data_IF_417313672746
#
_entry.id   IF_417313672746
#
_cell.length_a   1.000
_cell.length_b   1.000
_cell.length_c   1.000
_cell.angle_alpha   90.00
_cell.angle_beta   90.00
_cell.angle_gamma   90.00
#
_symmetry.space_group_name_H-M   'P 1'
#
loop_
_entity.id
_entity.type
_entity.pdbx_description
1 polymer ?
#
# COMPACT_ATOMS: atom_id res chain seq x y z
N UNK A 1 -54.72 62.63 15.91
CA UNK A 1 -55.37 61.75 16.13
C UNK A 1 -54.54 60.28 16.39
N UNK A 2 -54.65 59.72 17.56
CA UNK A 2 -53.83 58.53 17.89
C UNK A 2 -54.41 57.41 17.21
N UNK A 3 -53.85 56.35 16.95
CA UNK A 3 -53.69 55.17 16.89
C UNK A 3 -52.81 54.34 17.45
N UNK A 4 -52.99 53.76 18.45
CA UNK A 4 -52.18 52.81 19.14
C UNK A 4 -52.42 51.17 18.30
N UNK A 5 -51.06 50.78 18.50
CA UNK A 5 -50.89 49.56 18.26
C UNK A 5 -51.25 48.42 19.41
N UNK A 6 -51.95 47.51 18.74
CA UNK A 6 -51.91 45.97 20.18
C UNK A 6 -50.96 45.67 20.23
N UNK A 7 -50.35 45.06 21.62
CA UNK A 7 -49.23 44.28 21.74
C UNK A 7 -48.91 43.03 22.18
N UNK A 8 -48.37 42.19 21.27
CA UNK A 8 -47.93 40.80 21.29
C UNK A 8 -47.76 40.58 22.77
N UNK A 9 -48.40 39.16 23.38
CA UNK A 9 -48.32 38.94 24.62
C UNK A 9 -47.75 37.85 24.24
N UNK A 10 -46.00 37.67 24.45
CA UNK A 10 -45.19 35.94 24.66
C UNK A 10 -46.08 35.39 25.68
N UNK A 11 -46.53 34.48 24.58
CA UNK A 11 -46.90 33.16 25.58
C UNK A 11 -45.66 32.01 25.53
N UNK A 12 -44.88 32.29 26.57
CA UNK A 12 -43.89 31.44 27.54
C UNK A 12 -44.44 30.38 28.20
N UNK A 13 -45.00 29.22 27.08
CA UNK A 13 -45.30 28.04 27.89
C UNK A 13 -44.36 27.44 28.63
N UNK A 14 -43.61 26.97 29.64
CA UNK A 14 -42.82 26.85 30.73
C UNK A 14 -43.52 24.95 30.80
N UNK A 15 -43.27 24.16 29.49
CA UNK A 15 -43.61 22.55 29.52
C UNK A 15 -42.46 22.04 31.01
N UNK A 16 -43.18 21.78 32.33
CA UNK A 16 -42.74 21.56 33.35
C UNK A 16 -42.88 19.50 33.09
N UNK A 17 -41.88 19.25 32.54
CA UNK A 17 -41.93 17.88 32.66
C UNK A 17 -41.42 17.36 33.88
N UNK A 18 -42.53 15.69 34.08
CA UNK A 18 -42.09 15.86 35.55
C UNK A 18 -41.02 14.82 36.00
N UNK A 19 -40.27 15.13 37.04
CA UNK A 19 -38.89 14.95 37.58
C UNK A 19 -38.77 13.30 37.24
N UNK A 20 -40.12 12.56 37.21
CA UNK A 20 -40.55 11.24 37.12
C UNK A 20 -39.54 10.44 35.71
N UNK A 21 -40.31 11.20 34.65
CA UNK A 21 -40.27 11.37 32.89
C UNK A 21 -38.52 11.63 33.00
N UNK A 22 -37.89 12.05 33.76
CA UNK A 22 -36.13 12.53 33.00
C UNK A 22 -35.69 11.01 34.01
N UNK A 23 -36.29 10.96 34.81
CA UNK A 23 -35.21 9.49 35.73
C UNK A 23 -35.85 8.00 35.08
N UNK A 24 -37.11 8.21 34.31
CA UNK A 24 -37.17 6.89 33.86
C UNK A 24 -36.76 6.85 32.10
N UNK A 25 -36.39 8.03 31.57
CA UNK A 25 -35.92 8.46 30.64
C UNK A 25 -34.08 8.34 30.48
N UNK A 26 -33.84 8.46 31.63
CA UNK A 26 -32.13 8.20 31.76
C UNK A 26 -31.97 6.47 32.18
N UNK A 27 -32.80 5.77 32.92
CA UNK A 27 -32.62 4.53 33.30
C UNK A 27 -32.91 3.83 31.99
N UNK A 28 -33.90 4.14 31.10
CA UNK A 28 -33.68 3.36 29.50
C UNK A 28 -32.52 3.89 28.51
N UNK A 29 -32.04 4.77 29.03
CA UNK A 29 -30.61 5.63 28.00
C UNK A 29 -29.82 4.37 29.09
N UNK A 30 -29.29 4.10 29.96
CA UNK A 30 -28.66 3.26 31.09
C UNK A 30 -28.71 1.72 30.25
N UNK A 31 -30.01 1.72 30.55
CA UNK A 31 -29.95 -0.05 30.13
C UNK A 31 -29.45 0.01 28.39
N UNK A 32 -29.98 0.71 27.63
CA UNK A 32 -29.62 0.37 26.63
C UNK A 32 -28.26 0.39 25.98
N UNK A 33 -27.67 1.06 26.47
CA UNK A 33 -26.26 1.61 26.49
C UNK A 33 -25.42 -0.20 26.86
N UNK A 34 -26.46 -0.65 27.93
CA UNK A 34 -25.29 -1.90 28.54
C UNK A 34 -26.10 -2.61 27.71
N UNK A 35 -27.03 -2.97 27.28
CA UNK A 35 -27.10 -3.57 25.81
C UNK A 35 -26.60 -3.83 24.39
N UNK A 36 -26.26 -2.94 24.82
CA UNK A 36 -24.74 -2.51 22.98
C UNK A 36 -23.90 -2.75 23.41
N UNK A 37 -23.14 -2.66 25.22
CA UNK A 37 -22.21 -3.24 25.26
C UNK A 37 -22.19 -4.70 24.77
N UNK A 38 -22.86 -5.23 25.90
CA UNK A 38 -23.36 -6.88 25.64
C UNK A 38 -23.33 -7.49 24.08
N UNK A 39 -24.15 -6.60 23.67
CA UNK A 39 -23.80 -7.21 22.10
C UNK A 39 -23.08 -7.28 21.01
N UNK A 40 -21.82 -6.22 21.45
CA UNK A 40 -20.78 -5.84 21.31
C UNK A 40 -19.68 -6.70 21.72
N UNK A 41 -19.60 -6.80 22.95
CA UNK A 41 -18.68 -7.85 23.87
C UNK A 41 -19.33 -9.53 23.27
N UNK A 42 -20.48 -9.87 22.48
CA UNK A 42 -20.80 -10.85 21.92
C UNK A 42 -20.15 -11.33 20.43
N UNK A 43 -20.17 -9.80 20.14
CA UNK A 43 -19.58 -10.04 18.46
C UNK A 43 -18.41 -10.14 18.47
N UNK A 44 -17.56 -9.44 19.54
CA UNK A 44 -16.63 -9.62 20.02
C UNK A 44 -16.06 -11.06 20.05
N UNK A 45 -16.49 -11.30 20.47
CA UNK A 45 -16.61 -13.44 21.59
C UNK A 45 -16.71 -13.99 20.48
N UNK A 46 -17.84 -13.93 19.08
CA UNK A 46 -17.88 -14.65 18.43
C UNK A 46 -16.52 -14.60 16.99
N UNK A 47 -16.51 -13.26 17.08
CA UNK A 47 -15.19 -13.14 16.09
C UNK A 47 -14.32 -13.50 16.32
N UNK A 48 -13.43 -13.79 17.84
CA UNK A 48 -12.37 -14.64 18.45
C UNK A 48 -12.63 -16.31 18.17
N UNK A 49 -13.87 -16.70 18.41
CA UNK A 49 -14.14 -17.52 18.04
C UNK A 49 -14.21 -18.64 16.52
N UNK A 50 -14.19 -17.74 15.76
CA UNK A 50 -13.99 -17.96 14.41
C UNK A 50 -12.86 -17.80 13.71
N UNK A 51 -11.78 -16.98 14.34
CA UNK A 51 -10.02 -16.92 14.43
C UNK A 51 -9.87 -18.12 15.04
N UNK A 52 -10.01 -19.22 15.90
CA UNK A 52 -9.83 -20.05 16.53
C UNK A 52 -9.96 -21.26 16.16
N UNK A 53 -10.80 -21.39 15.12
CA UNK A 53 -10.79 -22.70 14.54
C UNK A 53 -9.29 -23.14 13.68
N UNK A 54 -9.10 -24.26 14.09
CA UNK A 54 -8.26 -24.35 13.56
C UNK A 54 -8.20 -25.24 11.84
N UNK A 55 -7.78 -24.14 10.80
CA UNK A 55 -8.13 -24.91 9.65
C UNK A 55 -7.32 -26.25 9.18
N UNK A 56 -8.17 -27.31 9.02
CA UNK A 56 -7.82 -28.63 9.01
C UNK A 56 -7.38 -28.45 7.55
N UNK A 57 -6.02 -28.33 6.93
CA UNK A 57 -5.63 -28.74 6.04
C UNK A 57 -6.05 -30.48 5.13
N UNK A 58 -6.62 -30.64 4.76
CA UNK A 58 -6.55 -31.77 4.34
C UNK A 58 -5.76 -31.76 2.85
N UNK A 59 -4.56 -32.88 3.03
CA UNK A 59 -3.35 -32.86 2.27
C UNK A 59 -4.07 -32.49 1.43
N UNK A 60 -3.20 -31.43 0.49
CA UNK A 60 -2.98 -31.42 -0.97
C UNK A 60 -2.03 -32.23 -1.38
N UNK A 61 -2.25 -33.06 -2.11
CA UNK A 61 -1.11 -33.92 -2.88
C UNK A 61 -0.22 -32.85 -3.36
N UNK A 62 1.31 -32.86 -3.14
CA UNK A 62 2.33 -32.45 -3.61
C UNK A 62 2.10 -32.70 -5.35
N UNK A 63 2.90 -31.20 -5.64
CA UNK A 63 3.01 -31.54 -7.43
C UNK A 63 4.20 -32.46 -7.61
N UNK A 64 3.42 -33.76 -8.71
CA UNK A 64 4.31 -34.81 -9.24
C UNK A 64 5.56 -33.52 -10.18
N UNK A 65 6.59 -33.46 -9.79
CA UNK A 65 7.83 -33.42 -10.08
C UNK A 65 8.19 -34.45 -11.19
N UNK A 66 8.02 -33.70 -12.23
CA UNK A 66 8.16 -34.88 -13.54
C UNK A 66 9.94 -35.01 -13.13
N UNK A 67 10.22 -36.15 -13.06
CA UNK A 67 11.80 -36.72 -13.42
C UNK A 67 12.15 -37.21 -14.30
N UNK A 68 12.93 -36.19 -15.30
CA UNK A 68 13.62 -36.50 -16.58
C UNK A 68 14.62 -37.38 -16.08
N UNK A 69 14.33 -38.77 -15.77
CA UNK A 69 15.35 -39.70 -16.09
C UNK A 69 16.70 -39.81 -17.35
N UNK A 70 17.34 -39.29 -17.26
CA UNK A 70 18.39 -39.36 -17.98
C UNK A 70 19.69 -40.30 -17.73
N UNK A 71 19.88 -40.91 -17.65
CA UNK A 71 20.98 -42.53 -17.54
C UNK A 71 21.56 -42.44 -18.84
N UNK A 72 22.54 -41.73 -18.76
CA UNK A 72 23.58 -42.16 -19.36
C UNK A 72 25.27 -41.94 -18.97
N UNK A 73 25.66 -43.33 -18.30
CA UNK A 73 26.77 -43.35 -18.16
C UNK A 73 27.89 -43.60 -19.41
N UNK A 74 29.06 -42.15 -18.89
CA UNK A 74 29.93 -42.07 -19.94
C UNK A 74 30.98 -41.88 -19.63
N UNK A 75 32.31 -43.35 -19.50
CA UNK A 75 33.52 -42.81 -19.04
C UNK A 75 34.27 -41.87 -19.30
N UNK A 76 34.78 -41.65 -18.15
CA UNK A 76 36.36 -40.80 -17.88
C UNK A 76 37.13 -41.25 -18.84
N UNK A 77 37.75 -40.70 -19.88
CA UNK A 77 38.92 -41.16 -21.04
C UNK A 77 39.42 -39.51 -20.50
N UNK A 78 40.61 -39.69 -19.97
CA UNK A 78 41.75 -38.68 -19.69
C UNK A 78 42.63 -38.46 -21.39
N UNK A 79 42.59 -37.72 -21.83
CA UNK A 79 43.56 -37.13 -22.77
C UNK A 79 44.56 -35.89 -22.24
N UNK A 80 45.83 -35.86 -22.31
CA UNK A 80 46.73 -34.85 -21.96
C UNK A 80 46.43 -33.52 -22.50
N UNK A 81 46.90 -32.40 -22.13
CA UNK A 81 46.74 -30.98 -22.31
C UNK A 81 47.96 -30.40 -23.11
N UNK A 82 47.70 -29.84 -24.11
CA UNK A 82 48.32 -29.74 -25.05
C UNK A 82 48.26 -28.11 -24.76
N UNK A 83 49.55 -27.45 -24.66
CA UNK A 83 49.65 -25.94 -24.57
C UNK A 83 49.60 -25.20 -25.41
N UNK A 84 48.75 -24.48 -25.90
CA UNK A 84 48.87 -23.29 -26.82
C UNK A 84 48.76 -22.29 -26.38
N UNK A 85 50.02 -21.75 -27.58
CA UNK A 85 50.64 -20.27 -27.50
C UNK A 85 49.72 -18.85 -27.16
N UNK A 86 50.52 -18.25 -26.43
CA UNK A 86 50.01 -17.04 -25.97
C UNK A 86 49.39 -16.33 -27.76
N UNK A 87 48.28 -15.30 -27.60
CA UNK A 87 47.76 -14.46 -28.29
C UNK A 87 47.70 -13.27 -27.00
N UNK A 88 48.50 -12.12 -27.99
CA UNK A 88 48.77 -10.93 -26.78
C UNK A 88 47.50 -10.56 -26.90
N UNK A 89 46.96 -10.00 -25.28
CA UNK A 89 45.65 -9.33 -24.86
C UNK A 89 46.15 -7.76 -25.35
N UNK A 90 44.71 -7.67 -26.45
CA UNK A 90 43.82 -6.47 -26.91
C UNK A 90 43.57 -5.56 -25.31
N UNK A 91 44.74 -4.44 -25.42
CA UNK A 91 43.84 -3.58 -23.84
C UNK A 91 42.80 -3.41 -24.33
N UNK A 92 41.47 -3.88 -23.78
CA UNK A 92 40.23 -3.06 -23.81
C UNK A 92 40.03 -2.06 -22.95
N UNK A 93 40.33 -0.96 -23.73
CA UNK A 93 39.61 0.75 -22.77
C UNK A 93 38.42 0.40 -22.21
N UNK A 94 38.63 0.06 -21.03
CA UNK A 94 37.16 0.08 -20.22
C UNK A 94 36.88 2.11 -19.98
N UNK A 95 36.27 1.97 -20.96
CA UNK A 95 35.32 3.35 -21.07
C UNK A 95 34.81 3.86 -19.42
N UNK A 96 35.66 4.47 -18.49
CA UNK A 96 35.16 5.00 -17.33
C UNK A 96 33.86 5.22 -17.01
N UNK A 97 32.58 4.97 -16.83
CA UNK A 97 31.01 5.45 -16.63
C UNK A 97 31.55 7.06 -16.52
N UNK A 98 30.30 7.90 -17.61
CA UNK A 98 30.33 8.98 -17.24
C UNK A 98 29.58 9.28 -16.08
N UNK A 99 29.76 10.10 -15.55
CA UNK A 99 28.82 10.37 -14.32
C UNK A 99 27.54 10.86 -14.72
N UNK A 100 26.77 9.66 -14.53
CA UNK A 100 25.34 10.06 -14.65
C UNK A 100 24.44 11.29 -13.84
N UNK A 101 24.18 12.31 -14.68
CA UNK A 101 23.71 12.81 -14.03
C UNK A 101 22.24 13.11 -12.87
N UNK A 102 22.71 13.17 -11.67
CA UNK A 102 22.12 12.99 -10.44
C UNK A 102 20.58 14.10 -10.80
N UNK A 103 19.90 14.04 -10.36
CA UNK A 103 18.92 15.10 -10.50
C UNK A 103 19.17 15.88 -9.27
N UNK A 104 19.29 17.07 -9.08
CA UNK A 104 19.59 17.89 -8.07
C UNK A 104 18.79 19.05 -7.84
N UNK A 105 17.57 18.61 -6.70
CA UNK A 105 16.53 19.11 -6.68
C UNK A 105 16.83 20.66 -6.06
N UNK A 106 16.42 22.07 -6.86
CA UNK A 106 16.68 23.25 -6.76
C UNK A 106 15.77 23.72 -5.11
N UNK A 107 16.47 24.56 -4.76
CA UNK A 107 16.05 25.03 -2.97
C UNK A 107 14.58 25.69 -3.41
N UNK A 108 14.20 25.72 -4.46
CA UNK A 108 12.80 26.22 -4.82
C UNK A 108 11.91 25.11 -5.45
N UNK A 109 12.29 24.40 -5.64
CA UNK A 109 11.78 23.06 -5.27
C UNK A 109 11.15 22.33 -4.00
N UNK A 110 12.24 22.16 -3.43
CA UNK A 110 11.82 21.38 -2.20
C UNK A 110 11.15 22.83 -1.38
N UNK A 111 11.02 23.84 -1.35
CA UNK A 111 10.09 25.38 -0.85
C UNK A 111 8.47 24.81 -0.85
N UNK A 112 8.55 24.66 -2.24
CA UNK A 112 7.88 24.10 -2.89
C UNK A 112 6.42 23.02 -1.99
N UNK A 113 7.52 21.80 -2.36
CA UNK A 113 7.10 20.82 -2.33
C UNK A 113 6.72 20.79 0.03
N UNK A 114 7.40 21.13 0.32
CA UNK A 114 7.61 21.65 1.89
C UNK A 114 6.45 22.32 2.27
N UNK A 115 5.88 23.34 1.38
CA UNK A 115 4.30 23.99 1.31
C UNK A 115 2.94 23.37 1.42
N UNK A 116 3.51 22.13 0.14
CA UNK A 116 2.50 21.40 0.15
C UNK A 116 2.12 20.23 1.65
N UNK A 117 3.40 20.10 2.22
CA UNK A 117 3.14 18.81 3.55
C UNK A 117 2.76 19.91 4.28
N UNK A 118 3.43 20.96 4.70
CA UNK A 118 2.93 22.46 5.78
C UNK A 118 1.09 22.20 6.24
N UNK A 119 0.79 22.87 4.95
CA UNK A 119 -0.51 23.08 4.73
C UNK A 119 -1.56 21.74 5.04
N UNK A 120 -0.60 20.82 4.18
CA UNK A 120 -1.87 19.25 5.12
C UNK A 120 -1.49 18.97 6.18
N UNK A 121 -0.45 18.89 7.06
CA UNK A 121 -0.32 19.26 8.71
C UNK A 121 -1.32 19.80 9.19
N UNK A 122 -1.02 21.16 8.77
CA UNK A 122 -1.85 22.56 9.79
C UNK A 122 -3.71 21.94 9.47
N UNK A 123 -4.05 21.40 8.30
CA UNK A 123 -5.30 20.96 8.37
C UNK A 123 -5.51 20.23 8.75
N UNK A 124 -4.88 19.09 9.28
CA UNK A 124 -4.88 18.12 9.85
C UNK A 124 -5.51 18.60 11.32
N UNK A 125 -6.72 18.78 11.71
CA UNK A 125 -7.37 19.11 13.03
C UNK A 125 -6.57 17.78 14.18
N UNK A 126 -7.02 18.12 15.22
CA UNK A 126 -6.60 17.27 16.63
C UNK A 126 -6.46 15.64 16.65
N UNK A 127 -6.90 15.14 15.41
CA UNK A 127 -6.61 13.51 15.42
C UNK A 127 -5.48 13.22 15.66
N UNK A 128 -5.11 12.82 16.23
CA UNK A 128 -3.50 12.26 16.76
C UNK A 128 -3.99 10.84 16.36
N UNK A 129 -3.68 9.52 15.46
CA UNK A 129 -3.30 8.64 15.62
C UNK A 129 -2.17 8.78 16.71
N UNK A 130 -2.50 8.41 17.94
CA UNK A 130 -1.83 8.34 19.44
C UNK A 130 -0.45 8.13 18.77
N UNK A 131 0.82 9.12 18.92
CA UNK A 131 1.98 8.49 19.83
C UNK A 131 1.65 7.33 20.46
N UNK A 132 1.41 6.10 20.73
CA UNK A 132 1.02 5.25 21.53
C UNK A 132 2.57 4.90 22.75
N UNK A 133 2.32 5.63 23.73
CA UNK A 133 3.64 6.02 24.39
C UNK A 133 4.36 4.35 24.65
N UNK A 134 5.68 4.30 24.29
CA UNK A 134 6.32 3.06 24.74
C UNK A 134 6.10 2.38 25.63
N UNK A 135 6.20 2.62 26.25
CA UNK A 135 6.01 1.81 27.70
C UNK A 135 4.25 1.17 28.05
N UNK A 136 3.31 1.85 26.70
CA UNK A 136 1.86 1.09 26.91
C UNK A 136 1.98 0.01 25.18
N UNK A 137 3.16 0.25 24.65
CA UNK A 137 2.76 -0.96 23.54
C UNK A 137 3.87 -2.11 24.33
N UNK A 138 5.18 -1.96 25.02
CA UNK A 138 5.66 -2.82 25.40
C UNK A 138 4.46 -4.20 25.95
N UNK A 139 3.41 -3.18 26.33
CA UNK A 139 2.43 -3.96 27.19
C UNK A 139 1.57 -5.02 26.77
N UNK A 140 0.94 -4.23 25.78
CA UNK A 140 0.13 -4.59 25.17
C UNK A 140 0.36 -5.63 23.66
N UNK A 141 1.61 -5.69 22.88
CA UNK A 141 1.87 -5.67 21.80
C UNK A 141 3.39 -6.56 21.59
N UNK A 142 3.85 -6.70 22.95
CA UNK A 142 5.32 -7.58 22.61
C UNK A 142 6.27 -7.54 21.74
N UNK A 143 6.21 -6.39 21.31
CA UNK A 143 7.78 -5.73 20.30
C UNK A 143 8.71 -5.55 20.13
N UNK A 144 9.68 -6.84 21.50
CA UNK A 144 10.85 -6.91 21.71
C UNK A 144 11.60 -6.17 20.87
N UNK A 145 12.35 -5.35 21.40
CA UNK A 145 13.66 -4.05 21.01
C UNK A 145 13.01 -3.14 20.50
N UNK A 146 11.91 -2.39 19.77
CA UNK A 146 11.85 -1.75 19.69
C UNK A 146 11.24 -0.26 20.29
N UNK A 147 10.81 -0.38 21.72
CA UNK A 147 10.57 0.49 22.71
C UNK A 147 11.32 0.58 23.63
N UNK A 148 12.22 -0.37 24.06
CA UNK A 148 12.95 -0.67 24.92
C UNK A 148 14.74 0.09 25.13
N UNK A 149 14.92 0.62 23.96
CA UNK A 149 16.39 1.39 23.81
C UNK A 149 15.44 2.87 23.93
N UNK A 150 16.27 3.43 25.26
CA UNK A 150 16.33 5.15 25.59
C UNK A 150 16.90 6.06 24.22
N UNK A 151 18.18 5.15 23.64
CA UNK A 151 18.86 6.02 22.37
C UNK A 151 17.66 6.46 21.49
N UNK A 152 16.72 5.36 21.31
CA UNK A 152 15.78 5.80 20.11
C UNK A 152 15.29 7.43 19.81
N UNK A 153 15.34 7.83 18.91
CA UNK A 153 14.95 9.24 18.43
C UNK A 153 13.46 8.82 18.52
N UNK A 154 12.87 9.19 19.28
CA UNK A 154 11.11 8.98 19.27
C UNK A 154 10.61 9.52 18.01
N UNK A 155 11.30 10.56 17.60
CA UNK A 155 10.29 11.82 16.46
C UNK A 155 11.33 11.38 15.51
N UNK A 156 10.29 11.85 14.18
CA UNK A 156 10.98 12.16 13.29
C UNK A 156 11.54 13.71 13.28
N UNK A 157 12.50 13.96 12.17
CA UNK A 157 12.99 15.30 12.62
C UNK A 157 11.83 16.54 12.16
N UNK A 158 11.56 16.89 13.39
CA UNK A 158 10.17 18.26 13.62
C UNK A 158 10.35 19.08 12.06
N UNK A 159 11.24 19.50 11.38
CA UNK A 159 10.94 19.69 10.33
C UNK A 159 10.33 18.97 9.23
N UNK A 160 9.53 19.76 8.70
CA UNK A 160 8.90 18.87 6.62
C UNK A 160 10.16 18.98 6.31
N UNK A 161 10.80 20.20 5.93
CA UNK A 161 11.62 20.26 4.62
C UNK A 161 12.74 19.23 4.80
N UNK A 162 13.15 18.70 6.41
CA UNK A 162 14.40 17.89 6.42
C UNK A 162 14.07 16.31 5.99
N UNK A 163 12.31 15.99 6.70
CA UNK A 163 11.90 15.10 6.47
C UNK A 163 11.75 14.75 4.91
N UNK A 164 11.30 15.82 4.28
CA UNK A 164 11.47 16.02 2.10
C UNK A 164 12.84 15.69 2.08
N UNK A 165 14.08 15.79 2.19
CA UNK A 165 14.60 16.15 1.77
C UNK A 165 15.46 14.88 2.21
N UNK A 166 15.07 14.06 3.27
CA UNK A 166 15.64 12.89 3.41
C UNK A 166 15.24 11.94 2.42
N UNK A 167 14.17 11.92 1.96
CA UNK A 167 13.58 10.90 0.98
C UNK A 167 14.00 11.71 -0.88
N UNK A 168 14.49 12.85 -0.71
CA UNK A 168 15.33 13.34 -1.98
C UNK A 168 16.37 12.83 -2.12
N UNK A 169 16.99 11.85 -1.41
CA UNK A 169 18.29 11.81 -1.64
C UNK A 169 18.52 10.94 -3.02
N UNK A 170 20.16 10.81 -3.62
CA UNK A 170 20.12 10.04 -4.75
C UNK A 170 19.57 8.81 -5.05
N UNK A 171 20.28 8.01 -3.89
CA UNK A 171 19.71 6.58 -3.62
C UNK A 171 18.48 6.49 -3.49
N UNK A 172 17.37 6.88 -3.31
CA UNK A 172 15.70 7.06 -3.61
C UNK A 172 15.70 7.59 -4.53
N UNK A 173 16.46 7.92 -5.66
CA UNK A 173 15.71 8.57 -6.84
C UNK A 173 15.70 7.61 -7.74
N UNK A 174 14.96 7.47 -9.02
CA UNK A 174 15.01 6.88 -9.73
C UNK A 174 16.27 7.62 -10.63
N UNK A 175 17.01 6.84 -11.65
CA UNK A 175 17.83 7.25 -12.74
C UNK A 175 16.99 7.90 -13.75
N UNK A 176 17.92 8.65 -14.70
CA UNK A 176 17.04 9.25 -16.00
C UNK A 176 16.69 8.06 -16.88
N UNK A 177 17.36 7.42 -17.01
CA UNK A 177 17.44 6.05 -17.79
C UNK A 177 16.14 5.22 -17.22
N UNK A 178 15.86 4.93 -16.28
CA UNK A 178 15.02 4.72 -15.37
C UNK A 178 13.77 5.18 -15.72
N UNK A 179 13.58 6.38 -15.28
CA UNK A 179 12.58 7.02 -15.14
C UNK A 179 12.11 7.08 -16.85
N UNK A 180 12.53 7.00 -17.85
CA UNK A 180 12.31 6.41 -19.70
C UNK A 180 11.92 5.22 -19.42
N UNK A 181 12.75 4.86 -18.70
CA UNK A 181 11.78 2.78 -18.89
C UNK A 181 10.57 2.48 -18.04
N UNK A 182 10.37 3.49 -16.90
CA UNK A 182 9.04 3.91 -16.64
C UNK A 182 7.64 4.63 -17.84
N UNK A 183 8.61 5.53 -18.27
CA UNK A 183 7.31 6.49 -18.84
C UNK A 183 6.49 5.51 -19.98
N UNK A 184 7.80 4.51 -20.74
CA UNK A 184 7.16 3.81 -21.93
C UNK A 184 6.00 2.67 -21.13
N UNK A 185 6.03 2.29 -19.68
CA UNK A 185 4.74 1.63 -19.69
C UNK A 185 3.84 2.46 -19.70
N UNK A 186 3.70 3.62 -19.39
CA UNK A 186 2.25 4.98 -19.55
C UNK A 186 2.35 5.25 -21.15
N UNK A 187 3.36 5.02 -21.89
CA UNK A 187 2.94 5.59 -23.23
C UNK A 187 1.51 5.79 -23.83
N UNK A 188 0.98 4.40 -24.32
CA UNK A 188 -0.36 4.16 -24.84
C UNK A 188 -1.29 4.51 -23.66
N UNK A 189 -1.25 5.40 -22.44
CA UNK A 189 -1.87 5.14 -21.71
C UNK A 189 -3.00 6.67 -21.91
N UNK A 190 -4.04 6.63 -22.02
CA UNK A 190 -5.08 7.68 -22.62
C UNK A 190 -5.02 8.65 -21.12
N UNK A 191 -5.66 9.90 -21.14
CA UNK A 191 -5.70 11.00 -19.52
C UNK A 191 -7.20 10.93 -19.73
N UNK A 192 -7.06 10.19 -18.39
CA UNK A 192 -9.07 10.13 -17.55
C UNK A 192 -8.72 10.87 -16.27
N UNK A 193 -10.14 11.44 -15.88
CA UNK A 193 -10.07 11.42 -14.37
C UNK A 193 -9.62 11.03 -13.57
N UNK A 194 -9.84 9.56 -13.79
CA UNK A 194 -9.91 8.27 -12.88
C UNK A 194 -9.16 7.43 -13.69
N UNK A 195 -8.29 6.91 -12.86
CA UNK A 195 -7.64 5.34 -13.37
C UNK A 195 -7.60 4.25 -12.47
N UNK A 196 -7.87 3.10 -12.55
CA UNK A 196 -8.19 1.95 -11.78
C UNK A 196 -6.67 1.14 -12.31
N UNK A 197 -6.61 0.51 -11.17
CA UNK A 197 -5.13 -0.41 -11.93
C UNK A 197 -5.13 -1.52 -10.74
N UNK A 198 -5.01 -2.78 -11.83
CA UNK A 198 -5.13 -4.03 -11.02
C UNK A 198 -4.23 -5.17 -11.92
N UNK A 199 -3.31 -6.23 -10.96
CA UNK A 199 -2.33 -6.81 -12.07
C UNK A 199 -2.41 -7.79 -11.21
N UNK A 200 -2.16 -9.36 -12.22
CA UNK A 200 -2.07 -10.40 -11.36
C UNK A 200 -1.25 -11.45 -12.45
N UNK A 201 -1.05 -12.37 -12.54
CA UNK A 201 -0.36 -13.65 -12.70
C UNK A 201 -1.53 -14.62 -12.52
N UNK A 202 -0.89 -15.99 -12.87
CA UNK A 202 -2.28 -17.21 -13.19
C UNK A 202 -2.45 -17.81 -11.99
N UNK A 203 -1.37 -17.77 -10.56
CA UNK A 203 -2.11 -17.74 -9.59
C UNK A 203 -3.00 -17.08 -8.79
N UNK A 204 -3.64 -15.96 -9.13
CA UNK A 204 -4.36 -15.08 -8.54
C UNK A 204 -5.31 -15.16 -9.82
N UNK A 205 -5.45 -15.41 -10.93
CA UNK A 205 -6.25 -15.06 -11.99
C UNK A 205 -8.07 -15.13 -11.45
N UNK A 206 -8.32 -16.01 -10.62
CA UNK A 206 -9.66 -16.62 -10.15
C UNK A 206 -10.07 -15.42 -8.87
N UNK A 207 -8.98 -14.62 -8.22
CA UNK A 207 -9.48 -14.06 -7.19
C UNK A 207 -9.35 -12.21 -7.96
N UNK A 208 -8.99 -12.05 -9.22
CA UNK A 208 -8.93 -11.22 -9.98
C UNK A 208 -10.62 -10.63 -10.67
N UNK A 209 -11.09 -12.26 -11.21
CA UNK A 209 -12.46 -11.98 -11.57
C UNK A 209 -13.46 -11.33 -10.63
N UNK A 210 -13.14 -11.70 -9.30
CA UNK A 210 -14.00 -10.93 -7.57
C UNK A 210 -13.74 -9.93 -7.65
N UNK A 211 -12.78 -9.12 -7.84
CA UNK A 211 -12.22 -7.57 -7.99
C UNK A 211 -13.18 -7.37 -9.13
N UNK A 212 -12.81 -7.72 -10.43
CA UNK A 212 -14.08 -7.13 -11.38
C UNK A 212 -14.97 -6.97 -11.25
N UNK A 213 -15.79 -8.12 -10.73
CA UNK A 213 -17.41 -8.01 -10.42
C UNK A 213 -17.69 -7.18 -9.84
N UNK A 214 -16.79 -6.90 -8.18
CA UNK A 214 -17.02 -6.06 -7.42
C UNK A 214 -16.57 -4.58 -7.79
N UNK A 215 -15.73 -4.12 -9.09
CA UNK A 215 -15.26 -2.71 -9.14
C UNK A 215 -16.72 -2.25 -10.19
N UNK A 216 -17.39 -3.82 -11.16
CA UNK A 216 -18.39 -3.54 -11.88
C UNK A 216 -19.61 -2.93 -11.01
N UNK A 217 -19.95 -3.60 -10.20
CA UNK A 217 -21.20 -3.49 -9.20
C UNK A 217 -21.48 -2.16 -8.56
N UNK A 218 -20.11 -1.91 -7.91
CA UNK A 218 -19.98 -0.86 -6.78
C UNK A 218 -19.26 0.22 -7.04
N UNK A 219 -18.65 0.69 -8.18
CA UNK A 219 -17.87 1.70 -8.40
C UNK A 219 -17.78 2.16 -10.06
N UNK A 220 -17.95 1.49 -11.08
CA UNK A 220 -17.86 1.41 -12.54
C UNK A 220 -19.81 2.29 -12.41
N UNK A 221 -20.73 1.77 -12.31
CA UNK A 221 -21.85 1.82 -12.15
C UNK A 221 -22.26 3.57 -11.56
N UNK A 222 -21.13 4.03 -11.02
CA UNK A 222 -21.59 5.13 -10.21
C UNK A 222 -20.85 6.59 -10.91
N UNK A 223 -20.02 6.10 -11.74
CA UNK A 223 -18.98 6.80 -12.37
C UNK A 223 -19.43 6.61 -13.89
N UNK A 224 -18.87 8.14 -14.81
CA UNK A 224 -19.56 8.14 -15.87
C UNK A 224 -18.73 7.87 -16.73
N UNK A 225 -18.84 6.60 -17.55
CA UNK A 225 -18.10 6.01 -19.43
C UNK A 225 -17.11 6.67 -19.18
N UNK A 226 -16.89 8.04 -19.74
CA UNK A 226 -15.56 8.59 -20.19
C UNK A 226 -14.70 9.18 -18.79
N UNK A 227 -14.85 9.34 -17.62
CA UNK A 227 -14.34 9.73 -16.74
C UNK A 227 -13.19 9.02 -16.29
N UNK A 228 -13.31 7.64 -16.50
CA UNK A 228 -12.34 7.03 -16.17
C UNK A 228 -11.95 5.55 -16.80
N UNK A 229 -10.71 5.23 -17.11
CA UNK A 229 -10.50 3.30 -17.44
C UNK A 229 -9.71 3.11 -16.53
N UNK A 230 -9.82 1.80 -16.60
CA UNK A 230 -9.05 0.56 -16.17
C UNK A 230 -8.31 -0.49 -17.08
N UNK A 231 -7.36 -0.34 -15.96
CA UNK A 231 -6.03 -1.12 -16.48
C UNK A 231 -5.70 -2.54 -15.96
N UNK A 232 -5.65 -3.62 -16.53
CA UNK A 232 -5.29 -5.02 -15.69
C UNK A 232 -3.70 -5.37 -16.51
N UNK A 233 -3.06 -5.66 -15.43
CA UNK A 233 -1.66 -5.53 -15.59
C UNK A 233 -1.31 -7.61 -15.60
N UNK A 234 -0.84 -7.61 -16.98
CA UNK A 234 -0.62 -9.07 -16.67
C UNK A 234 0.90 -9.45 -16.60
N UNK A 235 0.83 -9.88 -15.16
CA UNK A 235 2.18 -10.51 -14.85
C UNK A 235 2.36 -12.17 -14.91
N UNK A 236 1.95 -12.42 -15.60
CA UNK A 236 2.32 -14.05 -16.23
C UNK A 236 1.03 -15.05 -16.01
N UNK A 237 -0.05 -13.99 -16.70
CA UNK A 237 -1.32 -14.87 -17.24
C UNK A 237 -0.71 -16.31 -18.31
N UNK A 238 -1.77 -17.44 -18.05
CA UNK A 238 -1.85 -18.21 -19.08
C UNK A 238 -2.22 -17.77 -20.26
N UNK A 239 -2.01 -18.21 -21.33
CA UNK A 239 -2.49 -17.67 -22.88
C UNK A 239 -4.39 -17.96 -22.84
N UNK A 240 -4.51 -18.74 -22.51
CA UNK A 240 -6.50 -18.72 -21.89
C UNK A 240 -6.83 -17.64 -21.05
N UNK A 241 -6.22 -17.93 -19.99
CA UNK A 241 -6.88 -17.14 -19.12
C UNK A 241 -6.46 -15.56 -19.51
N UNK A 242 -5.16 -15.23 -19.95
CA UNK A 242 -5.09 -13.93 -20.63
C UNK A 242 -6.57 -13.43 -21.76
N UNK A 243 -6.77 -14.41 -22.85
CA UNK A 243 -7.68 -14.07 -23.42
C UNK A 243 -9.12 -13.72 -23.29
N UNK A 244 -9.58 -14.65 -21.91
CA UNK A 244 -10.63 -14.68 -21.41
C UNK A 244 -10.61 -12.81 -20.40
N UNK A 245 -9.57 -12.78 -19.64
CA UNK A 245 -9.63 -11.10 -19.54
C UNK A 245 -9.88 -10.04 -20.40
N UNK A 246 -9.00 -10.45 -21.64
CA UNK A 246 -9.29 -9.48 -22.74
C UNK A 246 -10.66 -9.40 -23.18
N UNK A 247 -11.19 -10.79 -23.16
CA UNK A 247 -12.76 -10.61 -23.56
C UNK A 247 -13.80 -9.96 -22.64
N UNK A 248 -14.14 -10.18 -21.26
CA UNK A 248 -15.00 -10.60 -20.54
C UNK A 248 -14.67 -9.16 -19.35
N UNK A 249 -13.05 -8.71 -19.35
CA UNK A 249 -13.22 -7.31 -18.00
C UNK A 249 -13.33 -6.07 -18.07
N UNK A 250 -13.44 -5.86 -19.87
CA UNK A 250 -13.80 -4.20 -19.71
C UNK A 250 -12.72 -3.78 -19.49
N UNK A 251 -11.48 -3.59 -19.28
CA UNK A 251 -10.67 -3.28 -19.62
C UNK A 251 -9.33 -3.15 -20.55
N UNK A 252 -8.28 -2.63 -20.51
CA UNK A 252 -7.01 -2.41 -21.06
C UNK A 252 -6.16 -3.67 -20.55
N UNK A 253 -5.91 -4.28 -21.16
CA UNK A 253 -5.02 -5.47 -20.81
C UNK A 253 -3.52 -5.25 -21.79
N UNK A 254 -2.26 -4.79 -20.31
CA UNK A 254 -1.37 -4.86 -20.44
C UNK A 254 -0.21 -5.66 -19.77
N UNK A 255 0.54 -5.93 -21.46
CA UNK A 255 1.94 -7.03 -20.36
C UNK A 255 2.63 -6.17 -19.51
N UNK A 256 3.49 -6.50 -18.39
CA UNK A 256 4.23 -6.02 -17.82
C UNK A 256 5.63 -6.02 -18.65
N UNK A 257 6.32 -5.23 -18.88
CA UNK A 257 7.98 -5.11 -19.35
C UNK A 257 9.25 -5.43 -18.28
N UNK A 258 9.23 -6.30 -17.90
CA UNK A 258 9.94 -6.83 -16.84
C UNK A 258 11.36 -6.98 -17.36
N UNK A 259 11.78 -6.54 -18.62
CA UNK A 259 13.11 -6.85 -19.34
C UNK A 259 13.50 -5.18 -19.20
N UNK A 260 12.92 -4.59 -18.87
CA UNK A 260 13.25 -2.93 -18.98
C UNK A 260 13.91 -2.54 -17.22
N UNK A 261 13.78 -3.80 -16.50
CA UNK A 261 13.70 -2.98 -15.10
C UNK A 261 15.09 -4.51 -14.62
N UNK A 262 15.32 -4.19 -13.43
CA UNK A 262 16.39 -4.76 -12.74
C UNK A 262 15.76 -6.58 -12.45
N UNK A 263 16.74 -7.76 -13.03
CA UNK A 263 15.81 -8.65 -12.76
C UNK A 263 15.18 -9.30 -11.79
N UNK A 264 15.23 -8.87 -10.23
CA UNK A 264 14.42 -9.16 -8.80
C UNK A 264 13.01 -8.38 -9.11
N UNK A 265 12.90 -7.52 -10.48
CA UNK A 265 11.65 -6.93 -10.25
C UNK A 265 10.26 -7.90 -11.04
N UNK A 266 11.14 -8.88 -11.55
CA UNK A 266 10.56 -10.17 -12.32
C UNK A 266 9.93 -11.14 -10.84
N UNK A 267 10.53 -11.02 -9.98
CA UNK A 267 10.32 -11.94 -8.89
C UNK A 267 9.07 -11.46 -8.09
N UNK A 268 8.30 -12.02 -8.19
CA UNK A 268 6.52 -11.58 -8.25
C UNK A 268 6.18 -10.93 -6.68
N UNK A 269 6.99 -11.68 -5.60
CA UNK A 269 6.67 -11.81 -4.41
C UNK A 269 7.56 -10.61 -3.99
N UNK A 270 8.61 -10.12 -4.83
CA UNK A 270 9.36 -9.24 -3.85
C UNK A 270 8.23 -7.56 -4.10
N UNK A 271 6.67 -8.05 -5.23
CA UNK A 271 6.32 -6.46 -5.51
C UNK A 271 6.89 -5.50 -5.97
N UNK A 272 8.06 -5.62 -5.95
CA UNK A 272 9.02 -4.58 -6.80
C UNK A 272 8.04 -3.84 -8.13
N UNK A 273 7.65 -4.65 -8.94
CA UNK A 273 6.57 -4.21 -9.88
C UNK A 273 5.52 -3.03 -9.56
N UNK A 274 5.04 -3.07 -8.59
CA UNK A 274 3.84 -2.40 -8.01
C UNK A 274 4.10 -0.88 -8.05
N UNK A 275 5.04 -0.28 -7.29
CA UNK A 275 4.98 0.98 -7.49
C UNK A 275 5.55 1.47 -8.86
N UNK A 276 5.87 0.56 -9.38
CA UNK A 276 6.87 1.08 -10.94
C UNK A 276 5.61 1.50 -12.29
N UNK A 277 4.27 0.42 -11.99
CA UNK A 277 3.16 0.66 -12.58
C UNK A 277 2.12 1.69 -11.77
N UNK A 278 2.38 2.00 -11.09
CA UNK A 278 1.59 3.12 -9.99
C UNK A 278 2.22 4.32 -10.82
N UNK A 279 3.65 4.35 -10.66
CA UNK A 279 4.37 6.05 -11.26
C UNK A 279 3.87 5.88 -12.87
N UNK A 280 3.93 4.76 -13.32
CA UNK A 280 3.86 4.81 -14.94
C UNK A 280 2.67 5.27 -15.45
N UNK A 281 1.43 5.18 -14.62
CA UNK A 281 0.25 5.37 -14.91
C UNK A 281 -0.46 6.91 -14.35
N UNK A 282 -0.23 6.99 -12.95
CA UNK A 282 -0.45 8.45 -12.55
C UNK A 282 -0.18 9.60 -13.27
N UNK A 283 0.93 9.92 -14.01
CA UNK A 283 0.88 11.13 -14.63
C UNK A 283 -0.41 11.01 -15.76
N UNK A 284 -0.96 9.98 -15.95
CA UNK A 284 -2.14 10.10 -17.05
C UNK A 284 -3.64 10.13 -16.26
N UNK A 285 -3.26 10.08 -14.76
CA UNK A 285 -4.73 10.50 -14.09
C UNK A 285 -4.99 11.75 -13.52
N UNK A 286 -6.27 12.31 -12.92
CA UNK A 286 -5.79 13.01 -11.66
C UNK A 286 -5.92 12.39 -11.03
N UNK A 287 -6.75 10.80 -10.41
CA UNK A 287 -6.65 10.11 -9.39
C UNK A 287 -6.69 8.94 -9.59
N UNK A 288 -5.22 8.48 -9.11
CA UNK A 288 -4.85 6.80 -9.41
C UNK A 288 -5.40 5.78 -8.21
N UNK A 289 -6.35 4.75 -8.55
CA UNK A 289 -6.48 3.71 -8.05
C UNK A 289 -5.87 2.65 -8.05
N UNK A 290 -4.85 2.04 -7.04
CA UNK A 290 -4.27 0.56 -7.59
C UNK A 290 -5.40 0.33 -6.66
N UNK A 291 -5.63 -1.64 -6.81
CA UNK A 291 -6.17 -2.70 -5.90
C UNK A 291 -5.35 -4.10 -6.14
N UNK A 292 -5.13 -4.66 -5.26
CA UNK A 292 -4.82 -6.15 -5.81
C UNK A 292 -5.89 -7.01 -5.86
N UNK A 293 -5.83 -7.81 -5.75
CA UNK A 293 -6.88 -8.50 -6.46
C UNK A 293 -7.50 -9.45 -5.94
N UNK A 294 -7.38 -9.16 -4.29
CA UNK A 294 -7.79 -9.80 -3.15
C UNK A 294 -8.66 -8.41 -2.50
N UNK A 295 -8.90 -7.16 -3.07
CA UNK A 295 -9.75 -5.97 -2.56
C UNK A 295 -10.92 -6.57 -3.25
N UNK A 296 -12.09 -6.16 -2.60
CA UNK A 296 -13.39 -6.44 -2.76
C UNK A 296 -13.77 -5.25 -2.49
N UNK A 297 -14.78 -4.37 -2.92
CA UNK A 297 -15.45 -3.14 -3.33
C UNK A 297 -17.14 -3.47 -2.39
N UNK A 298 -17.54 -2.37 -2.00
CA UNK A 298 -19.04 -2.11 -1.10
C UNK A 298 -19.10 -1.15 -1.79
N UNK A 299 -20.63 -0.60 -1.29
CA UNK A 299 -21.18 0.27 -1.91
C UNK A 299 -20.72 1.63 -0.75
N UNK A 300 -20.48 2.42 -1.25
CA UNK A 300 -19.27 3.19 -1.18
C UNK A 300 -19.54 4.85 -1.54
N UNK A 301 -19.25 6.02 -0.65
CA UNK A 301 -19.68 7.35 -1.20
C UNK A 301 -18.05 7.50 -1.94
N UNK A 302 -18.33 7.45 -3.36
CA UNK A 302 -17.21 7.52 -4.11
C UNK A 302 -16.71 9.55 -4.19
N UNK A 303 -17.69 10.17 -3.87
CA UNK A 303 -17.23 11.55 -4.03
C UNK A 303 -16.39 11.91 -2.70
N UNK A 304 -16.72 11.08 -1.70
CA UNK A 304 -15.75 11.33 -0.42
C UNK A 304 -14.24 10.76 -0.37
N UNK A 305 -14.44 9.81 -1.32
CA UNK A 305 -13.46 8.22 -1.65
C UNK A 305 -12.47 9.42 -2.33
N UNK A 306 -12.86 10.12 -3.21
CA UNK A 306 -11.60 10.83 -3.88
C UNK A 306 -11.42 12.41 -3.73
N UNK A 307 -12.28 12.90 -2.90
CA UNK A 307 -11.94 14.62 -2.27
C UNK A 307 -10.91 14.27 -1.24
N UNK A 308 -11.43 12.90 -0.31
CA UNK A 308 -10.16 12.28 0.69
C UNK A 308 -8.87 12.42 0.17
N UNK A 309 -8.51 11.39 -0.93
CA UNK A 309 -7.55 11.60 -1.95
C UNK A 309 -6.63 12.72 -2.28
N UNK A 310 -7.56 13.70 -3.09
CA UNK A 310 -6.71 14.89 -3.22
C UNK A 310 -6.71 16.08 -2.41
N UNK A 311 -7.26 15.57 -0.92
CA UNK A 311 -6.96 16.22 0.18
C UNK A 311 -5.24 15.60 0.94
N UNK A 312 -5.43 15.11 1.11
CA UNK A 312 -3.80 14.18 1.36
C UNK A 312 -3.14 13.96 0.96
N UNK A 313 -3.28 13.94 -0.92
CA UNK A 313 -2.34 13.25 -1.77
C UNK A 313 -2.51 12.11 -1.93
N UNK A 314 -2.76 11.04 -1.44
CA UNK A 314 -3.80 9.75 -1.36
C UNK A 314 -4.20 9.29 0.27
N UNK A 315 -4.71 7.86 -0.15
CA UNK A 315 -5.67 7.01 0.62
C UNK A 315 -4.97 5.78 0.41
N UNK A 316 -5.23 5.22 1.61
CA UNK A 316 -5.20 3.79 2.23
C UNK A 316 -6.04 2.66 2.77
N UNK A 317 -6.27 1.67 2.76
CA UNK A 317 -6.68 0.65 4.04
C UNK A 317 -5.69 0.58 5.04
N UNK A 318 -6.17 0.63 6.17
CA UNK A 318 -5.21 0.20 7.51
C UNK A 318 -4.83 -1.36 7.59
N UNK A 319 -3.43 -0.76 7.66
CA UNK A 319 -2.71 -2.89 7.82
C UNK A 319 -3.69 -3.14 9.61
N UNK A 320 -3.31 -4.55 9.49
CA UNK A 320 -3.15 -4.91 10.79
C UNK A 320 -2.32 -5.02 12.33
N UNK A 321 -1.20 -4.53 11.40
CA UNK A 321 0.14 -4.59 12.48
C UNK A 321 0.55 -3.57 12.28
N UNK A 322 1.96 -3.22 13.09
CA UNK A 322 3.28 -2.09 13.38
C UNK A 322 3.89 -2.51 12.47
N UNK A 323 4.35 -1.36 11.52
CA UNK A 323 5.73 -0.98 10.77
C UNK A 323 6.80 -2.10 10.91
N UNK A 324 7.23 -2.20 12.17
CA UNK A 324 8.66 -2.76 12.66
C UNK A 324 8.31 -3.86 12.92
N UNK A 325 7.84 -5.07 12.61
CA UNK A 325 6.64 -6.47 12.80
C UNK A 325 7.43 -6.99 11.63
N UNK A 326 6.66 -6.21 10.68
CA UNK A 326 6.59 -6.63 8.98
C UNK A 326 7.64 -6.11 8.21
N UNK A 327 8.83 -5.60 8.49
CA UNK A 327 9.91 -4.86 8.07
C UNK A 327 11.27 -4.94 8.77
N UNK A 328 11.99 -5.65 7.81
CA UNK A 328 13.28 -6.14 7.73
C UNK A 328 14.46 -4.92 8.31
N UNK A 329 15.33 -5.08 9.01
CA UNK A 329 16.11 -4.06 9.47
C UNK A 329 16.57 -3.26 8.37
N UNK A 330 17.21 -4.18 7.82
CA UNK A 330 18.12 -3.30 6.14
C UNK A 330 17.22 -2.05 5.26
N UNK A 331 15.89 -2.33 5.86
CA UNK A 331 14.92 -1.55 5.03
C UNK A 331 15.20 -0.48 5.66
N UNK A 332 15.29 -0.09 6.77
CA UNK A 332 15.03 1.10 7.66
C UNK A 332 16.24 1.53 7.43
N UNK A 333 17.49 1.09 7.49
CA UNK A 333 18.93 1.11 7.08
C UNK A 333 18.44 1.61 5.91
N UNK A 334 18.47 1.64 4.90
CA UNK A 334 17.93 2.20 3.45
C UNK A 334 17.60 3.46 3.52
N UNK A 335 16.30 3.81 4.18
CA UNK A 335 15.85 5.04 4.53
C UNK A 335 16.32 6.05 5.60
N UNK A 336 17.62 5.66 6.37
CA UNK A 336 18.76 5.91 7.08
C UNK A 336 17.94 6.21 8.47
N UNK A 337 16.73 5.67 8.40
CA UNK A 337 16.27 5.10 10.00
C UNK A 337 16.48 4.10 10.92
N UNK A 338 15.48 4.16 12.10
CA UNK A 338 15.88 2.81 13.12
C UNK A 338 14.46 2.38 13.10
N UNK A 339 14.08 1.05 13.39
CA UNK A 339 12.98 0.28 13.34
C UNK A 339 11.93 0.93 14.59
N UNK A 340 12.78 1.11 15.72
CA UNK A 340 11.83 2.36 16.91
C UNK A 340 11.23 3.45 16.93
N UNK A 341 11.77 4.11 15.62
CA UNK A 341 11.08 5.42 15.08
C UNK A 341 9.32 5.41 14.58
N UNK A 342 9.52 3.59 14.05
CA UNK A 342 8.05 3.48 13.83
C UNK A 342 7.17 2.62 14.44
N UNK A 343 7.36 2.13 15.82
CA UNK A 343 6.94 1.64 16.85
C UNK A 343 5.30 1.75 17.46
N UNK A 344 5.11 2.97 16.89
CA UNK A 344 3.75 3.76 17.06
C UNK A 344 2.99 3.35 15.88
N UNK A 345 2.91 3.37 14.69
CA UNK A 345 2.59 3.21 13.32
C UNK A 345 1.95 2.22 12.81
N UNK A 346 0.96 1.71 12.70
CA UNK A 346 0.49 1.40 11.72
C UNK A 346 0.70 1.11 10.53
N UNK A 347 0.46 -0.11 9.73
CA UNK A 347 0.96 -0.26 8.20
C UNK A 347 -0.53 0.16 7.50
N UNK A 348 0.01 0.61 6.39
CA UNK A 348 -1.19 0.68 5.42
C UNK A 348 -0.99 -0.42 4.51
N UNK A 349 -2.02 -0.49 3.96
CA UNK A 349 -2.47 -1.43 2.93
C UNK A 349 -1.71 -1.23 1.93
N UNK A 350 -0.44 -1.30 0.80
CA UNK A 350 -0.27 -1.39 -0.36
C UNK A 350 -1.26 -1.91 -1.38
N UNK A 351 -1.85 -2.39 -0.88
CA UNK A 351 -2.79 -3.77 -1.99
C UNK A 351 -4.30 -3.00 -2.41
N UNK A 352 -4.22 -1.61 -1.55
CA UNK A 352 -5.26 -0.66 -2.21
C UNK A 352 -4.64 0.79 -1.78
N UNK A 353 -4.51 1.29 -2.66
CA UNK A 353 -3.85 2.67 -2.46
C UNK A 353 -4.53 3.91 -3.18
N UNK A 354 -4.58 5.11 -3.18
CA UNK A 354 -5.52 5.97 -4.11
C UNK A 354 -4.40 7.02 -4.33
N UNK A 355 -4.11 7.09 -5.40
CA UNK A 355 -3.06 8.63 -5.45
C UNK A 355 -3.65 9.95 -5.91
N UNK A 356 -3.64 11.26 -5.52
CA UNK A 356 -3.88 12.46 -6.36
C UNK A 356 -2.66 12.80 -7.42
N UNK A 357 -2.63 12.81 -8.79
CA UNK A 357 -1.97 13.28 -9.24
C UNK A 357 -1.29 14.90 -9.21
N UNK A 358 -0.09 15.27 -8.40
CA UNK A 358 0.49 15.95 -8.01
C UNK A 358 2.28 15.90 -7.76
N UNK A 359 2.69 17.25 -7.93
CA UNK A 359 4.00 17.05 -7.52
C UNK A 359 4.94 16.50 -6.93
N UNK A 360 3.60 16.67 -5.35
CA UNK A 360 4.09 16.06 -4.22
C UNK A 360 4.11 14.96 -4.17
N UNK A 361 3.30 14.18 -4.86
CA UNK A 361 3.03 12.81 -4.24
C UNK A 361 3.92 11.75 -5.11
N UNK A 362 4.28 12.20 -6.70
CA UNK A 362 5.28 12.21 -7.44
C UNK A 362 6.40 12.03 -7.39
N UNK A 363 7.13 12.99 -6.12
CA UNK A 363 8.20 13.57 -6.39
C UNK A 363 8.83 13.20 -5.33
N UNK A 364 7.88 13.00 -4.10
CA UNK A 364 7.89 12.88 -2.62
C UNK A 364 8.07 11.50 -1.95
N UNK A 365 6.77 10.98 -2.78
CA UNK A 365 6.76 10.11 -2.59
C UNK A 365 6.82 8.26 -3.41
N UNK A 366 6.17 8.78 -4.55
CA UNK A 366 6.51 7.77 -6.00
C UNK A 366 7.70 7.87 -6.26
N UNK A 367 8.49 8.96 -6.40
CA UNK A 367 9.97 8.30 -6.95
C UNK A 367 10.89 7.99 -5.66
N UNK A 368 10.47 7.70 -4.39
CA UNK A 368 10.80 7.14 -3.58
C UNK A 368 10.97 6.01 -3.01
N UNK A 369 9.72 5.65 -3.46
CA UNK A 369 9.28 4.04 -3.77
C UNK A 369 9.74 3.08 -4.22
N UNK A 370 9.41 4.00 -5.85
CA UNK A 370 10.42 3.39 -6.58
C UNK A 370 11.65 3.16 -7.32
N UNK A 371 12.40 4.08 -6.30
CA UNK A 371 13.75 4.14 -5.90
C UNK A 371 14.41 2.49 -5.50
N UNK A 372 13.50 2.71 -4.19
CA UNK A 372 13.43 1.24 -3.14
C UNK A 372 13.13 0.21 -4.18
N UNK A 373 11.99 0.21 -5.08
CA UNK A 373 11.47 -1.39 -5.53
C UNK A 373 12.77 -1.34 -7.01
N UNK A 374 13.21 -0.50 -7.39
CA UNK A 374 14.80 -0.41 -8.07
C UNK A 374 15.70 -1.32 -7.65
N UNK A 375 15.81 -1.03 -6.43
CA UNK A 375 17.19 -1.46 -5.42
C UNK A 375 16.80 -3.16 -4.75
N UNK A 376 17.22 -3.67 -5.22
CA UNK A 376 17.25 -5.21 -4.45
C UNK A 376 17.28 -5.44 -2.76
N UNK A 377 18.37 -4.11 -2.63
CA UNK A 377 19.15 -3.83 -1.33
C UNK A 377 17.54 -3.17 -0.13
N UNK A 378 16.70 -2.87 -1.23
CA UNK A 378 15.62 -1.97 -0.27
C UNK A 378 14.40 -2.61 -0.56
N UNK A 379 13.89 -3.40 -1.71
CA UNK A 379 12.52 -4.33 -1.72
C UNK A 379 12.56 -5.57 -1.51
N UNK A 380 13.98 -5.99 -1.93
CA UNK A 380 13.67 -7.33 -1.66
C UNK A 380 14.75 -8.31 -1.14
N UNK A 381 15.90 -7.57 -0.08
CA UNK A 381 17.06 -7.98 0.64
C UNK A 381 16.88 -9.09 1.21
N UNK A 382 16.24 -9.93 1.03
CA UNK A 382 16.19 -11.09 2.10
C UNK A 382 15.04 -12.14 0.76
N UNK A 383 15.55 -13.56 1.53
CA UNK A 383 14.58 -14.00 0.41
C UNK A 383 12.53 -14.18 0.71
N UNK A 384 12.18 -13.95 -0.35
CA UNK A 384 10.65 -13.63 0.01
C UNK A 384 10.20 -15.12 0.29
N UNK A 385 10.16 -15.47 -0.29
CA UNK A 385 9.58 -17.13 0.10
C UNK A 385 10.23 -17.28 1.83
N UNK A 386 11.27 -17.38 2.48
CA UNK A 386 11.38 -17.80 4.00
C UNK A 386 10.50 -16.49 4.89
N UNK A 387 10.18 -15.18 4.12
CA UNK A 387 10.10 -14.02 4.82
C UNK A 387 8.76 -13.64 4.69
N UNK A 388 7.87 -14.07 3.76
CA UNK A 388 6.62 -13.68 3.77
C UNK A 388 5.24 -14.09 4.65
N UNK A 389 5.37 -15.22 5.33
CA UNK A 389 4.82 -15.33 6.54
C UNK A 389 5.32 -14.97 7.72
N UNK A 390 4.74 -13.76 8.11
CA UNK A 390 4.39 -13.27 9.33
C UNK A 390 4.22 -14.36 10.75
N UNK A 391 4.92 -14.46 11.66
CA UNK A 391 4.25 -15.49 13.33
C UNK A 391 3.19 -14.72 13.81
N UNK A 392 2.32 -15.40 13.92
CA UNK A 392 1.57 -14.89 14.91
C UNK A 392 1.70 -14.35 16.65
N UNK A 393 2.85 -15.43 16.99
CA UNK A 393 3.45 -15.92 18.55
C UNK A 393 3.79 -14.90 19.20
N UNK A 394 4.92 -14.44 18.15
CA UNK A 394 6.11 -13.83 18.26
C UNK A 394 6.06 -12.31 17.64
N UNK A 395 6.11 -10.99 18.14
CA UNK A 395 6.61 -9.96 17.03
C UNK A 395 7.37 -9.76 17.26
N UNK A 396 8.82 -9.82 16.54
CA UNK A 396 10.50 -9.34 16.36
C UNK A 396 10.88 -8.68 15.38
N UNK A 397 11.50 -7.55 15.60
CA UNK A 397 11.71 -6.83 14.11
C UNK A 397 12.44 -7.82 13.62
N UNK A 398 11.80 -7.21 12.29
CA UNK A 398 12.84 -8.77 10.68
C UNK A 398 12.20 -9.89 10.63
N UNK A 399 11.17 -10.27 11.40
CA UNK A 399 11.08 -11.60 11.64
C UNK A 399 9.91 -12.01 10.18
N UNK A 400 9.02 -11.22 9.43
CA UNK A 400 8.87 -11.26 8.07
C UNK A 400 8.95 -9.80 7.52
N UNK A 401 8.86 -10.10 6.12
CA UNK A 401 9.05 -8.75 5.32
C UNK A 401 7.63 -8.60 4.64
N UNK A 402 7.08 -7.23 4.43
CA UNK A 402 5.90 -6.44 3.39
C UNK A 402 6.64 -5.69 2.56
N UNK A 403 7.89 -5.87 1.95
CA UNK A 403 7.84 -5.71 0.72
C UNK A 403 7.96 -4.23 0.30
N UNK A 404 6.84 -3.66 -0.57
CA UNK A 404 6.17 -2.44 -1.38
C UNK A 404 5.47 -1.74 -0.26
N UNK A 405 4.36 -2.49 0.51
CA UNK A 405 3.66 -2.02 1.75
C UNK A 405 4.98 -1.47 2.78
N UNK A 406 6.26 -2.11 3.31
CA UNK A 406 6.72 -1.32 4.47
C UNK A 406 7.73 -0.42 3.76
N UNK A 407 8.20 -0.18 2.89
CA UNK A 407 8.69 0.73 1.77
C UNK A 407 7.60 2.05 1.83
N UNK A 408 6.34 1.93 1.39
CA UNK A 408 5.23 3.33 1.29
C UNK A 408 5.10 4.02 2.74
N UNK A 409 5.01 2.16 3.54
CA UNK A 409 4.36 2.56 4.71
C UNK A 409 5.56 4.08 5.65
N UNK A 410 6.78 2.86 5.69
CA UNK A 410 7.21 4.04 6.37
C UNK A 410 7.69 5.70 5.43
N UNK A 411 7.98 5.77 4.46
CA UNK A 411 8.12 6.94 3.69
C UNK A 411 6.41 7.63 4.02
N UNK A 412 5.72 7.29 4.44
CA UNK A 412 4.29 8.22 4.86
C UNK A 412 4.40 8.54 6.21
N UNK A 413 4.70 7.30 7.15
CA UNK A 413 4.55 7.73 8.30
C UNK A 413 6.04 9.21 9.21
N UNK A 414 7.04 8.95 7.85
CA UNK A 414 7.99 10.05 8.07
C UNK A 414 7.44 11.20 7.76
N UNK A 415 7.14 11.34 6.26
CA UNK A 415 6.35 12.92 5.80
C UNK A 415 5.42 12.92 7.20
N UNK A 416 4.19 12.45 6.97
CA UNK A 416 2.66 13.19 8.05
C UNK A 416 2.94 13.17 9.48
N UNK A 417 4.19 12.23 10.02
CA UNK A 417 4.15 12.02 11.33
C UNK A 417 3.11 12.15 12.30
N UNK A 418 2.54 12.39 13.36
CA UNK A 418 1.56 12.40 14.10
C UNK A 418 0.40 12.41 13.23
N UNK A 419 0.33 12.95 12.25
CA UNK A 419 -1.04 12.88 11.06
C UNK A 419 -1.16 12.04 10.43
N UNK A 420 -0.35 10.65 10.37
CA UNK A 420 -0.15 9.83 9.29
C UNK A 420 -1.86 9.21 9.47
N UNK A 421 -2.55 9.21 10.73
CA UNK A 421 -3.92 8.50 10.25
C UNK A 421 -4.90 9.14 9.68
N UNK A 422 -4.88 10.53 8.81
CA UNK A 422 -5.68 10.94 7.71
C UNK A 422 -5.38 10.63 6.72
N UNK A 423 -4.53 10.02 6.32
CA UNK A 423 -3.97 8.88 4.87
C UNK A 423 -4.67 7.60 5.21
N UNK A 424 -5.23 7.12 6.23
CA UNK A 424 -6.48 6.02 6.65
C UNK A 424 -7.96 6.12 5.87
N UNK A 425 -8.33 5.42 4.84
CA UNK A 425 -9.44 5.00 4.51
C UNK A 425 -10.95 5.55 6.06
N UNK A 426 -11.53 6.53 5.69
CA UNK A 426 -12.16 7.00 7.14
C UNK A 426 -13.69 6.32 6.07
N UNK A 427 -14.24 5.36 5.76
CA UNK A 427 -15.58 5.08 5.65
C UNK A 427 -16.28 3.57 6.37
N UNK A 428 -17.48 3.89 6.41
CA UNK A 428 -18.62 2.97 7.04
C UNK A 428 -18.63 1.77 6.48
N UNK A 429 -18.13 1.97 5.32
CA UNK A 429 -18.26 0.57 4.13
C UNK A 429 -16.71 0.18 3.46
N UNK A 430 -15.82 0.54 4.10
CA UNK A 430 -14.49 0.02 3.23
C UNK A 430 -14.74 -0.75 2.49
N UNK A 431 -13.41 -1.19 1.12
CA UNK A 431 -13.21 -2.24 0.26
C UNK A 431 -12.55 -3.06 1.42
N UNK A 432 -12.97 -4.33 1.47
CA UNK A 432 -12.52 -5.56 2.25
C UNK A 432 -10.77 -6.21 1.68
N UNK A 433 -10.54 -6.91 2.16
CA UNK A 433 -9.73 -7.41 1.20
C UNK A 433 -10.16 -8.92 1.68
N UNK A 434 -10.10 -9.74 1.02
CA UNK A 434 -10.41 -11.13 0.76
C UNK A 434 -10.05 -11.93 -0.23
N UNK A 435 -9.44 -13.10 0.63
CA UNK A 435 -7.99 -14.02 0.14
C UNK A 435 -8.97 -15.13 -0.16
N UNK A 436 -8.55 -15.83 -1.21
CA UNK A 436 -9.29 -17.40 -1.33
C UNK A 436 -10.18 -17.23 -2.17
N UNK A 437 -10.90 -16.25 -2.32
CA UNK A 437 -12.19 -15.70 -3.23
C UNK A 437 -11.90 -16.23 -4.17
N UNK A 438 -12.69 -17.43 -4.80
CA UNK A 438 -12.84 -18.24 -6.41
C UNK A 438 -14.26 -17.61 -6.62
N UNK A 439 -14.51 -17.10 -7.70
CA UNK A 439 -15.20 -16.44 -8.75
C UNK A 439 -14.52 -16.67 -9.95
N UNK A 440 -15.53 -17.69 -10.59
CA UNK A 440 -15.89 -18.13 -12.41
C UNK A 440 -16.34 -16.73 -12.88
N UNK A 441 -16.28 -15.48 -13.05
CA UNK A 441 -16.94 -14.22 -13.22
C UNK A 441 -16.70 -14.44 -14.98
N UNK A 442 -15.68 -14.87 -15.50
CA UNK A 442 -15.06 -14.37 -16.93
C UNK A 442 -15.75 -15.76 -17.93
N UNK A 443 -16.22 -15.64 -18.91
CA UNK A 443 -17.17 -16.84 -19.42
C UNK A 443 -16.30 -16.93 -20.96
N UNK A 444 -16.49 -18.01 -20.64
CA UNK A 444 -15.34 -18.68 -22.80
C UNK A 444 -15.67 -17.62 -23.78
#
# INVERSE_FOLDING_TARGET
>A
MNSRMPGLRSLHATVKIPLLVCLAIGLLIIVLNMQIRNLQDNLLSESSDLMRRPVKYENVPEPIVARDDVSDTAKLVHQPVVASRGVPAQAQHRATPTPVSQATFSKGEVAALTQVLEMRIAQAGGGVIGQRNCSTLAAANNVRGTCIDTSCPRHFHPSPETRIRQLLVPRLQPTAQQRESISTIGKDVERKKYIFVTAASSNHYNESQALVYSLRKFVFSKLHPDSYSFYYFDLGLKPVERRRVVKNCNCTVKSMAFELFPAHVRKLMCYAWKPIVIKALLPKAEVLVYMDVSIRFRDMDMDLFFSTARKWGAQFLHGGDSIPNHTVESMFTFYGDLPCMYSAFPELLAGFSVFHNEPFMTRVVLDPWVGCALNVSCMCPVDPHATRICPHVERLVGQCHRFDLSSLTIQMAKLYGAKFGHLVLQSNNPPKVVRDDRMAFFTD
#
